data_IF_390638173816
#
_entry.id   IF_390638173816
#
_cell.length_a   1.000
_cell.length_b   1.000
_cell.length_c   1.000
_cell.angle_alpha   90.00
_cell.angle_beta   90.00
_cell.angle_gamma   90.00
#
_symmetry.space_group_name_H-M   'P 1'
#
loop_
_entity.id
_entity.type
_entity.pdbx_description
1 polymer ?
#
# COMPACT_ATOMS: atom_id res chain seq x y z
N UNK A 1 -15.36 15.75 -1.62
CA UNK A 1 -14.94 15.37 -0.35
C UNK A 1 -14.64 16.73 0.13
N UNK A 2 -14.62 16.52 1.78
CA UNK A 2 -14.60 17.53 2.33
C UNK A 2 -12.75 17.54 2.47
N UNK A 3 -12.25 18.87 2.15
CA UNK A 3 -10.67 18.63 2.29
C UNK A 3 -10.50 19.06 4.14
N UNK A 4 -9.29 17.49 3.80
CA UNK A 4 -8.53 18.40 5.25
C UNK A 4 -8.16 19.36 5.58
N UNK A 5 -8.06 20.38 6.69
CA UNK A 5 -7.96 21.58 7.42
C UNK A 5 -6.83 21.27 7.64
N UNK A 6 -6.45 20.22 9.12
CA UNK A 6 -5.45 20.12 9.78
C UNK A 6 -5.34 18.25 9.62
N UNK A 7 -3.94 18.43 9.59
CA UNK A 7 -3.34 17.08 9.57
C UNK A 7 -4.24 15.99 10.88
N UNK A 8 -4.69 15.26 10.55
CA UNK A 8 -4.85 14.33 11.72
C UNK A 8 -3.81 13.78 12.93
N UNK A 9 -3.56 12.98 13.91
CA UNK A 9 -2.67 12.77 14.59
C UNK A 9 -2.66 11.28 14.06
N UNK A 10 -2.80 10.66 13.61
CA UNK A 10 -2.49 9.20 13.09
C UNK A 10 -3.21 9.12 11.87
N UNK A 11 -2.95 7.43 11.14
CA UNK A 11 -3.77 7.09 10.29
C UNK A 11 -4.50 6.47 10.24
N UNK A 12 -4.93 6.47 11.51
CA UNK A 12 -5.81 5.47 12.00
C UNK A 12 -7.09 6.85 12.02
N UNK A 13 -6.75 7.98 12.52
CA UNK A 13 -8.23 9.19 12.88
C UNK A 13 -8.17 9.53 11.62
N UNK A 14 -7.25 9.55 10.41
CA UNK A 14 -7.39 9.87 8.95
C UNK A 14 -8.57 8.89 8.39
N UNK A 15 -8.37 7.37 8.72
CA UNK A 15 -9.91 6.72 7.53
C UNK A 15 -10.88 6.90 8.93
N UNK A 16 -10.67 6.91 10.28
CA UNK A 16 -11.97 7.18 10.83
C UNK A 16 -12.78 8.33 10.82
N UNK A 17 -12.04 9.45 10.53
CA UNK A 17 -12.45 10.74 9.66
C UNK A 17 -13.30 10.68 8.52
N UNK A 18 -12.52 10.14 7.34
CA UNK A 18 -13.08 9.53 6.11
C UNK A 18 -14.31 8.53 6.51
N UNK A 19 -14.48 7.68 7.04
CA UNK A 19 -15.24 6.71 7.70
C UNK A 19 -16.82 7.27 7.85
N UNK A 20 -16.62 8.53 9.16
CA UNK A 20 -17.41 9.50 9.50
C UNK A 20 -18.02 10.41 8.27
N UNK A 21 -17.18 10.92 7.58
CA UNK A 21 -17.16 12.28 6.86
C UNK A 21 -17.94 11.74 5.42
N UNK A 22 -17.52 11.25 4.80
CA UNK A 22 -17.26 10.54 3.45
C UNK A 22 -17.31 8.78 3.38
N UNK A 23 -18.49 8.17 4.26
CA UNK A 23 -19.03 6.89 4.29
C UNK A 23 -18.92 5.95 3.53
N UNK A 24 -19.37 6.20 2.13
CA UNK A 24 -20.38 5.80 0.97
C UNK A 24 -19.15 5.63 -0.51
N UNK A 25 -18.17 6.59 0.16
CA UNK A 25 -17.37 7.42 -1.01
C UNK A 25 -16.32 5.68 -0.75
N UNK A 26 -15.68 5.37 -2.37
CA UNK A 26 -14.85 4.55 -2.56
C UNK A 26 -13.56 5.29 -2.31
N UNK A 27 -12.63 4.45 -1.47
CA UNK A 27 -11.38 4.65 -0.99
C UNK A 27 -10.55 4.04 -1.62
N UNK A 28 -10.80 2.60 -2.18
CA UNK A 28 -9.76 2.21 -3.48
C UNK A 28 -11.09 0.82 -4.21
N UNK A 29 -10.70 0.60 -5.52
CA UNK A 29 -10.48 -0.27 -6.08
C UNK A 29 -9.66 -1.21 -6.39
N UNK A 30 -10.18 -2.59 -6.09
CA UNK A 30 -9.16 -3.78 -6.56
C UNK A 30 -9.99 -4.43 -6.64
N UNK A 31 -9.33 -5.57 -8.05
CA UNK A 31 -10.25 -6.44 -9.12
C UNK A 31 -11.80 -6.30 -9.47
N UNK A 32 -12.01 -4.59 -9.66
CA UNK A 32 -12.92 -3.97 -9.71
C UNK A 32 -13.95 -4.17 -8.72
N UNK A 33 -13.59 -4.37 -7.77
CA UNK A 33 -14.65 -4.38 -6.16
C UNK A 33 -14.23 -2.42 -5.69
N UNK A 34 -14.67 -2.22 -5.66
CA UNK A 34 -15.01 -0.58 -4.77
C UNK A 34 -15.30 -0.99 -3.26
N UNK A 35 -14.16 -0.75 -2.16
CA UNK A 35 -14.61 -0.76 -0.79
C UNK A 35 -14.18 0.54 -0.54
N UNK A 36 -15.22 1.02 0.24
CA UNK A 36 -15.64 2.39 0.71
C UNK A 36 -14.92 2.75 1.67
N UNK A 37 -14.43 4.03 2.33
CA UNK A 37 -14.05 4.18 3.78
C UNK A 37 -14.70 3.72 5.24
N UNK A 38 -16.29 3.40 4.73
CA UNK A 38 -17.09 3.01 6.02
C UNK A 38 -16.93 1.11 6.04
N UNK A 39 -16.44 0.23 4.54
CA UNK A 39 -16.56 -0.89 4.41
C UNK A 39 -15.00 -1.59 5.10
N UNK A 40 -13.76 -0.37 4.90
CA UNK A 40 -12.39 -0.32 5.56
C UNK A 40 -12.73 -0.74 6.79
N UNK A 41 -13.41 0.38 7.38
CA UNK A 41 -13.04 0.96 8.85
C UNK A 41 -14.23 -0.21 9.52
N UNK A 42 -14.86 -0.57 9.41
CA UNK A 42 -15.34 -1.81 9.58
C UNK A 42 -15.07 -2.69 9.51
N UNK A 43 -14.47 -3.80 8.56
CA UNK A 43 -13.46 -4.42 8.35
C UNK A 43 -12.55 -5.03 8.86
N UNK A 44 -11.55 -3.42 9.24
CA UNK A 44 -10.58 -3.41 9.86
C UNK A 44 -10.86 -3.42 11.52
N UNK A 45 -12.07 -3.06 12.16
CA UNK A 45 -12.40 -3.27 13.62
C UNK A 45 -12.88 -4.77 13.56
N UNK A 46 -13.32 -5.30 12.89
CA UNK A 46 -13.52 -6.54 12.30
C UNK A 46 -12.10 -7.50 12.92
N UNK A 47 -11.19 -7.20 12.30
CA UNK A 47 -9.79 -7.60 12.46
C UNK A 47 -8.99 -7.13 13.09
N UNK A 48 -9.15 -5.98 13.87
CA UNK A 48 -8.24 -5.89 15.29
C UNK A 48 -9.27 -6.82 16.41
N UNK A 49 -10.68 -6.76 16.15
CA UNK A 49 -11.04 -8.02 17.27
C UNK A 49 -10.83 -9.41 17.39
N UNK A 50 -9.90 -10.06 16.32
CA UNK A 50 -10.23 -11.26 16.34
C UNK A 50 -8.38 -11.20 16.60
N UNK A 51 -7.59 -10.08 15.95
CA UNK A 51 -6.23 -10.44 16.76
C UNK A 51 -5.98 -10.08 18.03
N UNK A 52 -6.61 -9.09 18.45
CA UNK A 52 -7.06 -9.07 19.83
C UNK A 52 -6.99 -10.22 20.96
N UNK A 53 -8.11 -11.44 20.22
CA UNK A 53 -8.31 -12.20 20.73
C UNK A 53 -7.25 -13.34 20.59
N UNK A 54 -6.27 -13.05 19.51
CA UNK A 54 -5.31 -13.90 19.32
C UNK A 54 -4.11 -13.53 20.10
N UNK A 55 -4.37 -12.34 20.90
CA UNK A 55 -3.33 -11.83 22.34
C UNK A 55 -2.74 -10.80 21.60
N UNK A 56 -2.62 -10.13 20.02
CA UNK A 56 -1.48 -8.86 19.88
C UNK A 56 -2.52 -7.49 20.74
N UNK A 57 -1.25 -7.04 21.20
CA UNK A 57 -1.42 -5.87 21.70
C UNK A 57 -0.68 -4.70 21.80
N UNK A 58 -0.66 -3.44 22.46
CA UNK A 58 -0.30 -2.29 22.21
C UNK A 58 1.67 -2.75 21.96
N UNK A 59 2.22 -2.01 21.11
CA UNK A 59 3.35 -2.25 20.69
C UNK A 59 4.05 -4.01 20.11
N UNK A 60 3.20 -4.45 19.63
CA UNK A 60 3.28 -5.88 19.00
C UNK A 60 3.73 -5.55 17.70
N UNK A 61 4.52 -6.21 17.21
CA UNK A 61 4.77 -6.25 15.81
C UNK A 61 4.24 -7.61 15.11
N UNK A 62 3.55 -7.15 13.92
CA UNK A 62 2.72 -7.97 12.86
C UNK A 62 2.82 -8.02 11.70
N UNK A 63 3.85 -9.02 10.94
CA UNK A 63 4.41 -9.27 10.27
C UNK A 63 2.65 -9.46 9.20
N UNK A 64 2.62 -8.71 8.01
CA UNK A 64 1.55 -9.23 6.75
C UNK A 64 2.71 -9.63 5.76
N UNK A 65 2.04 -11.06 5.51
CA UNK A 65 2.20 -11.48 4.01
C UNK A 65 1.07 -11.84 3.13
N UNK A 66 0.52 -10.76 2.19
CA UNK A 66 -0.36 -10.38 1.48
C UNK A 66 -0.26 -9.76 -0.06
N UNK A 67 -0.88 -10.27 -1.13
CA UNK A 67 -1.07 -10.07 -2.21
C UNK A 67 -1.69 -8.66 -2.05
N UNK A 68 -1.70 -7.60 -3.37
CA UNK A 68 -2.71 -6.71 -3.33
C UNK A 68 -3.91 -6.78 -3.18
N UNK A 69 -4.88 -7.20 -2.33
CA UNK A 69 -5.79 -7.27 -1.87
C UNK A 69 -6.49 -6.25 -1.06
N UNK A 70 -8.01 -6.36 -0.49
CA UNK A 70 -8.31 -5.25 0.37
C UNK A 70 -8.52 -5.76 1.64
N UNK A 71 -7.73 -7.22 2.10
CA UNK A 71 -7.34 -7.65 3.38
C UNK A 71 -6.19 -7.71 4.02
N UNK A 72 -5.56 -6.87 3.07
CA UNK A 72 -4.53 -6.06 3.59
C UNK A 72 -4.32 -5.04 4.36
N UNK A 73 -5.32 -4.22 3.81
CA UNK A 73 -5.85 -3.04 4.22
C UNK A 73 -6.47 -3.31 5.58
N UNK A 74 -7.76 -4.31 5.56
CA UNK A 74 -8.07 -4.81 6.74
C UNK A 74 -7.18 -5.01 8.18
N UNK A 75 -6.21 -5.96 7.70
CA UNK A 75 -5.24 -6.43 8.41
C UNK A 75 -4.64 -5.26 8.91
N UNK A 76 -3.71 -4.26 8.01
CA UNK A 76 -2.97 -3.16 8.89
C UNK A 76 -3.50 -1.97 9.21
N UNK A 77 -5.03 -2.06 9.11
CA UNK A 77 -5.53 -1.07 10.01
C UNK A 77 -6.09 -1.77 11.27
N UNK A 78 -6.36 -2.62 11.11
CA UNK A 78 -6.55 -3.48 12.66
C UNK A 78 -5.57 -3.87 12.88
N UNK A 79 -4.85 -3.72 12.76
CA UNK A 79 -3.21 -3.87 13.57
C UNK A 79 -3.23 -2.48 14.20
N UNK A 80 -3.23 -1.96 13.71
CA UNK A 80 -2.91 -0.32 13.84
C UNK A 80 -4.69 0.46 14.80
N UNK A 81 -5.34 -0.23 14.51
CA UNK A 81 -6.45 0.02 15.77
C UNK A 81 -5.99 -0.45 17.26
N UNK A 82 -4.77 -1.88 17.50
CA UNK A 82 -4.71 -2.11 18.77
C UNK A 82 -3.51 -1.48 19.21
N UNK A 83 -3.12 -0.53 18.68
CA UNK A 83 -1.75 0.15 18.76
C UNK A 83 -0.31 -0.87 18.58
N UNK A 84 -0.40 -1.49 17.88
CA UNK A 84 0.11 -2.37 17.36
C UNK A 84 1.20 -2.45 16.06
N UNK A 85 2.73 -2.73 15.46
CA UNK A 85 2.86 -2.27 14.72
C UNK A 85 3.10 -3.01 13.06
N UNK A 86 2.32 -2.75 11.92
CA UNK A 86 2.06 -3.66 10.73
C UNK A 86 3.80 -3.77 10.10
N UNK A 87 3.75 -4.79 9.52
CA UNK A 87 5.16 -4.98 9.15
C UNK A 87 5.15 -5.91 7.33
N UNK A 88 4.56 -4.62 6.90
CA UNK A 88 4.56 -5.54 5.46
C UNK A 88 5.76 -6.03 4.93
N UNK A 89 5.14 -7.14 4.03
CA UNK A 89 6.64 -8.60 3.89
C UNK A 89 6.20 -8.68 2.48
N UNK A 90 7.58 -8.99 1.66
CA UNK A 90 7.13 -9.31 0.01
C UNK A 90 6.93 -11.05 0.36
N UNK A 91 5.59 -11.29 -0.13
CA UNK A 91 5.50 -12.51 -0.14
C UNK A 91 5.86 -13.93 -0.98
N UNK A 92 6.87 -13.66 -1.89
CA UNK A 92 7.90 -14.15 -2.03
C UNK A 92 9.13 -14.13 -1.32
N UNK A 93 9.64 -13.78 -0.49
CA UNK A 93 10.33 -13.87 0.02
C UNK A 93 11.35 -15.81 0.30
N UNK A 94 12.00 -15.63 0.49
CA UNK A 94 12.84 -17.09 1.26
C UNK A 94 12.72 -17.27 2.02
N UNK A 95 12.21 -18.57 2.66
CA UNK A 95 11.78 -19.17 4.14
C UNK A 95 13.01 -18.39 5.13
N UNK A 96 14.08 -18.70 5.08
CA UNK A 96 15.42 -17.74 5.73
C UNK A 96 15.34 -16.18 5.80
N UNK A 97 15.15 -16.14 4.81
CA UNK A 97 15.22 -14.36 4.76
C UNK A 97 13.36 -13.81 5.83
N UNK A 98 12.54 -14.20 5.54
CA UNK A 98 11.28 -14.28 6.10
C UNK A 98 11.45 -14.31 7.50
N UNK A 99 12.54 -15.57 7.82
CA UNK A 99 12.21 -16.23 9.48
C UNK A 99 13.20 -15.08 10.40
N UNK A 100 13.94 -14.52 9.11
CA UNK A 100 15.13 -13.64 9.61
C UNK A 100 14.70 -12.03 10.12
N UNK A 101 14.01 -11.89 9.10
CA UNK A 101 12.60 -10.80 9.32
C UNK A 101 12.09 -10.73 10.95
N UNK A 102 11.08 -11.66 11.36
CA UNK A 102 10.33 -11.94 11.96
C UNK A 102 11.01 -12.02 13.49
N UNK A 103 12.71 -12.78 13.31
CA UNK A 103 13.26 -12.72 14.25
C UNK A 103 14.02 -10.91 15.03
N UNK A 104 13.88 -10.74 13.48
CA UNK A 104 14.73 -9.23 13.56
C UNK A 104 13.96 -7.84 14.39
N UNK A 105 12.63 -7.90 13.64
CA UNK A 105 11.23 -6.91 14.49
C UNK A 105 11.08 -7.76 15.52
N UNK A 106 10.73 -8.75 16.28
CA UNK A 106 10.74 -9.60 17.29
C UNK A 106 8.84 -9.91 16.89
N UNK A 107 8.70 -10.15 15.92
CA UNK A 107 6.81 -10.21 15.60
C UNK A 107 6.66 -11.18 16.25
N UNK A 108 5.50 -10.96 16.59
CA UNK A 108 4.47 -11.20 18.02
C UNK A 108 3.89 -12.24 17.12
N UNK A 109 3.31 -11.94 16.03
CA UNK A 109 2.05 -12.65 15.26
C UNK A 109 2.93 -12.67 13.84
N UNK A 110 2.18 -13.36 12.62
CA UNK A 110 1.95 -13.15 11.43
C UNK A 110 0.85 -13.15 10.63
N UNK A 111 0.20 -12.40 9.94
CA UNK A 111 -1.18 -12.62 9.44
C UNK A 111 -1.05 -12.86 7.69
N UNK A 112 -1.32 -13.58 7.68
CA UNK A 112 -0.87 -13.97 5.55
C UNK A 112 -2.19 -14.44 5.15
N UNK A 113 -2.61 -14.22 3.55
CA UNK A 113 -3.44 -14.20 2.58
C UNK A 113 -3.38 -16.20 2.40
N UNK A 114 -4.24 -16.50 2.70
CA UNK A 114 -4.04 -18.01 2.58
C UNK A 114 -3.13 -18.84 1.26
N UNK A 115 -3.16 -18.10 0.16
CA UNK A 115 -2.46 -18.68 -0.28
C UNK A 115 -0.63 -19.29 0.01
N UNK A 116 -0.38 -18.56 0.89
CA UNK A 116 0.78 -18.16 1.60
C UNK A 116 1.10 -18.67 2.92
N UNK A 117 0.02 -19.74 3.57
CA UNK A 117 -0.01 -20.57 4.70
C UNK A 117 1.19 -21.36 4.35
N UNK A 118 1.25 -22.34 3.86
CA UNK A 118 2.99 -23.02 3.56
C UNK A 118 3.88 -22.39 4.20
N UNK A 119 4.51 -21.59 3.15
CA UNK A 119 5.47 -20.52 3.16
C UNK A 119 5.63 -20.02 4.47
N UNK A 120 4.87 -19.21 4.66
CA UNK A 120 4.61 -18.75 6.40
C UNK A 120 4.96 -19.44 7.25
N UNK A 121 4.27 -20.74 7.49
CA UNK A 121 4.19 -22.05 8.54
C UNK A 121 5.71 -21.89 8.58
N UNK A 122 6.17 -22.66 7.29
CA UNK A 122 7.39 -23.01 7.27
C UNK A 122 9.00 -22.19 8.11
N UNK A 123 8.49 -20.88 7.62
CA UNK A 123 9.41 -19.89 7.66
C UNK A 123 9.07 -19.08 9.82
N UNK A 124 8.03 -19.36 9.76
CA UNK A 124 7.92 -19.45 11.10
C UNK A 124 8.33 -20.45 12.28
N UNK A 125 8.80 -21.54 11.74
CA UNK A 125 9.51 -23.03 12.21
C UNK A 125 10.75 -22.03 13.19
N UNK A 126 11.86 -21.49 11.92
CA UNK A 126 12.64 -20.83 12.10
C UNK A 126 12.66 -19.37 13.42
N UNK A 127 11.57 -19.02 13.66
CA UNK A 127 11.08 -17.82 14.20
C UNK A 127 10.60 -18.30 16.16
N UNK A 128 11.26 -18.39 16.84
CA UNK A 128 10.24 -19.04 17.70
C UNK A 128 9.42 -17.83 19.33
N UNK A 129 10.12 -16.87 18.81
CA UNK A 129 9.25 -15.36 18.87
C UNK A 129 7.69 -15.09 18.59
N UNK A 130 7.00 -16.11 17.44
CA UNK A 130 6.10 -15.48 16.51
C UNK A 130 5.27 -16.74 17.35
N UNK A 131 4.18 -15.69 18.10
CA UNK A 131 3.31 -16.85 18.69
C UNK A 131 2.07 -17.90 17.93
N UNK A 132 1.69 -16.83 16.90
CA UNK A 132 1.07 -16.39 16.26
C UNK A 132 0.42 -16.51 14.92
N UNK A 133 0.47 -17.98 13.88
CA UNK A 133 0.46 -17.71 12.80
C UNK A 133 -0.93 -17.35 12.37
N UNK A 134 -1.98 -16.55 11.96
CA UNK A 134 -3.34 -16.09 10.89
C UNK A 134 -3.59 -16.07 9.82
N UNK A 135 -4.57 -16.75 9.52
CA UNK A 135 -5.03 -16.35 7.94
C UNK A 135 -6.07 -15.40 7.91
N UNK A 136 -5.85 -14.30 6.88
CA UNK A 136 -7.09 -13.34 6.42
C UNK A 136 -8.33 -14.31 6.76
N UNK A 137 -8.73 -15.15 6.13
CA UNK A 137 -9.48 -15.43 6.15
C UNK A 137 -10.60 -15.67 7.71
N UNK A 138 -9.68 -16.19 9.15
CA UNK A 138 -9.96 -16.37 9.75
C UNK A 138 -10.17 -15.40 10.75
N UNK A 139 -9.64 -13.88 10.31
CA UNK A 139 -9.70 -12.96 11.09
C UNK A 139 -11.24 -12.04 10.39
N UNK A 140 -11.76 -12.57 9.44
CA UNK A 140 -13.08 -12.04 9.51
C UNK A 140 -13.84 -12.25 9.98
N UNK A 141 -15.39 -10.66 10.51
CA UNK A 141 -16.40 -10.82 10.55
C UNK A 141 -15.92 -11.32 12.77
N UNK A 142 -15.16 -10.66 13.03
CA UNK A 142 -14.57 -10.54 14.27
C UNK A 142 -15.39 -9.34 15.26
N UNK A 143 -15.42 -9.32 16.47
CA UNK A 143 -16.58 -8.44 17.39
C UNK A 143 -15.34 -7.06 17.29
N UNK A 144 -15.07 -6.13 17.27
CA UNK A 144 -14.49 -5.02 17.42
C UNK A 144 -14.20 -4.64 18.91
N UNK A 145 -12.97 -4.68 19.22
CA UNK A 145 -12.77 -4.37 20.63
C UNK A 145 -13.47 -3.00 21.38
N UNK A 146 -14.04 -3.83 22.27
CA UNK A 146 -14.70 -1.99 23.56
C UNK A 146 -13.69 -0.97 23.31
N UNK A 147 -12.64 -0.72 23.21
CA UNK A 147 -11.77 0.46 23.10
C UNK A 147 -10.37 0.37 22.71
N UNK A 148 -9.99 1.30 21.81
CA UNK A 148 -9.38 1.69 20.69
C UNK A 148 -8.18 2.59 21.51
N UNK A 149 -7.32 2.28 21.59
CA UNK A 149 -6.08 3.12 21.97
C UNK A 149 -5.83 4.29 21.06
N UNK A 150 -5.88 5.92 21.83
CA UNK A 150 -5.78 7.15 21.37
C UNK A 150 -3.89 6.60 20.20
N UNK A 151 -4.28 6.78 19.16
CA UNK A 151 -2.43 6.66 18.36
C UNK A 151 -2.21 8.05 18.33
N UNK A 152 -1.02 8.20 18.99
CA UNK A 152 -0.51 9.82 18.64
C UNK A 152 0.60 9.80 17.29
N UNK A 153 0.99 11.26 17.15
CA UNK A 153 2.22 11.41 15.86
C UNK A 153 3.54 10.45 15.68
N UNK A 154 4.00 10.68 17.08
CA UNK A 154 5.34 9.90 17.69
C UNK A 154 5.07 8.66 17.38
N UNK A 155 4.02 8.11 17.34
CA UNK A 155 3.72 6.08 17.71
C UNK A 155 4.15 6.15 16.41
N UNK A 156 4.74 4.72 16.50
CA UNK A 156 4.99 3.85 15.40
C UNK A 156 4.12 3.51 14.71
N UNK A 157 3.90 3.76 13.48
CA UNK A 157 2.80 4.22 12.34
C UNK A 157 3.33 2.16 11.46
N UNK A 158 4.25 2.07 10.95
CA UNK A 158 4.81 0.68 10.53
C UNK A 158 6.06 0.76 10.23
N UNK A 159 6.90 -0.99 10.37
CA UNK A 159 7.85 -0.53 9.87
C UNK A 159 8.18 -1.54 8.41
N UNK A 160 9.11 -0.87 7.75
CA UNK A 160 8.91 -1.22 5.96
C UNK A 160 10.71 -2.24 6.26
N UNK A 161 10.31 -2.87 5.69
CA UNK A 161 11.93 -3.37 5.35
C UNK A 161 12.39 -3.59 4.12
N UNK A 162 13.69 -3.10 3.71
CA UNK A 162 14.03 -2.53 2.37
C UNK A 162 15.06 -3.37 1.80
N UNK A 163 15.03 -4.00 0.61
CA UNK A 163 16.03 -4.67 0.02
C UNK A 163 17.69 -4.49 0.01
N UNK A 164 18.24 -3.69 1.04
CA UNK A 164 18.80 -3.66 1.21
C UNK A 164 20.44 -4.30 0.45
N UNK A 165 21.44 -4.03 0.11
CA UNK A 165 22.99 -4.54 -0.32
C UNK A 165 23.55 -5.62 0.57
N UNK A 166 22.72 -5.75 1.94
CA UNK A 166 23.62 -5.77 2.68
C UNK A 166 22.77 -7.44 3.09
N UNK A 167 23.57 -8.64 3.89
CA UNK A 167 22.77 -9.46 4.71
C UNK A 167 21.96 -9.94 5.99
N UNK A 168 21.88 -8.39 6.09
CA UNK A 168 20.48 -8.13 6.87
C UNK A 168 19.66 -7.65 7.11
N UNK A 169 18.71 -8.25 7.53
CA UNK A 169 17.38 -7.15 7.09
C UNK A 169 17.57 -6.09 7.93
N UNK A 170 17.22 -5.01 6.96
CA UNK A 170 16.91 -3.57 7.80
C UNK A 170 15.32 -3.12 7.66
N UNK A 171 15.03 -2.81 8.66
CA UNK A 171 13.52 -2.30 9.01
C UNK A 171 13.75 -0.67 9.40
N UNK A 172 12.98 -0.36 8.59
CA UNK A 172 12.68 1.69 8.71
C UNK A 172 11.88 1.50 9.20
N UNK A 173 11.54 1.99 10.58
CA UNK A 173 10.59 2.09 11.59
C UNK A 173 10.18 3.78 10.97
N UNK A 174 8.90 4.20 11.23
CA UNK A 174 7.67 5.25 10.63
C UNK A 174 6.98 5.47 11.79
N UNK A 175 6.79 6.65 12.09
CA UNK A 175 5.84 7.48 13.14
C UNK A 175 4.56 7.75 12.44
N UNK A 176 3.39 7.93 12.84
CA UNK A 176 2.47 8.22 12.08
C UNK A 176 2.78 9.72 11.20
N UNK A 177 3.36 10.75 12.39
CA UNK A 177 3.59 12.22 11.82
C UNK A 177 4.38 11.89 10.83
N UNK A 178 5.30 11.22 10.54
CA UNK A 178 6.35 11.28 9.22
C UNK A 178 5.71 10.69 8.20
N UNK A 179 4.92 9.75 7.88
CA UNK A 179 4.08 9.16 7.09
C UNK A 179 3.06 10.08 6.38
N UNK A 180 2.47 10.63 7.30
CA UNK A 180 1.21 11.70 7.09
C UNK A 180 2.02 13.53 6.68
N UNK A 181 3.01 13.69 7.53
CA UNK A 181 3.88 14.71 6.54
C UNK A 181 4.30 14.48 5.14
N UNK A 182 4.91 13.03 4.63
CA UNK A 182 5.41 12.45 3.86
C UNK A 182 4.17 12.57 2.53
N UNK A 183 3.53 12.27 2.82
CA UNK A 183 2.07 12.05 2.31
C UNK A 183 1.44 13.93 2.33
N UNK A 184 1.91 14.34 3.03
CA UNK A 184 1.44 16.18 2.39
C UNK A 184 2.25 16.61 1.76
N UNK A 185 3.31 16.47 1.37
CA UNK A 185 4.48 16.77 0.89
C UNK A 185 4.00 16.28 -0.28
N UNK A 186 4.00 14.70 -0.84
CA UNK A 186 3.78 14.44 -2.16
C UNK A 186 2.44 15.17 -2.93
N UNK A 187 1.56 14.90 -2.08
CA UNK A 187 0.59 15.27 -2.55
C UNK A 187 0.25 17.10 -3.08
N UNK A 188 0.94 17.74 -1.93
CA UNK A 188 1.02 19.37 -2.57
C UNK A 188 2.08 19.30 -3.72
N UNK A 189 3.32 18.34 -3.92
CA UNK A 189 3.96 18.33 -5.26
C UNK A 189 3.96 18.15 -6.27
N UNK A 190 3.01 17.07 -6.13
CA UNK A 190 2.35 16.94 -7.31
C UNK A 190 0.96 17.19 -7.43
N UNK A 191 0.63 18.18 -6.92
CA UNK A 191 -0.93 18.88 -7.32
C UNK A 191 -1.92 17.70 -7.41
N UNK A 192 -2.29 16.60 -6.35
CA UNK A 192 -2.76 16.11 -6.07
C UNK A 192 -4.10 16.58 -5.25
N UNK A 193 -5.51 16.24 -5.95
CA UNK A 193 -6.40 17.06 -5.04
C UNK A 193 -7.88 15.68 -5.01
N UNK A 194 -8.98 16.19 -4.61
CA UNK A 194 -10.26 15.35 -4.52
C UNK A 194 -10.64 14.95 -6.03
N UNK A 195 -10.40 15.59 -7.27
CA UNK A 195 -10.78 15.27 -8.43
C UNK A 195 -10.00 14.19 -8.78
N UNK A 196 -8.64 13.69 -8.51
CA UNK A 196 -7.79 13.04 -9.41
C UNK A 196 -8.22 11.54 -9.10
N UNK A 197 -7.68 10.62 -10.33
CA UNK A 197 -7.78 9.18 -9.76
C UNK A 197 -6.04 9.02 -9.97
N UNK A 198 -5.74 8.06 -9.25
CA UNK A 198 -4.61 7.33 -8.83
C UNK A 198 -4.73 6.21 -9.42
N UNK A 199 -3.88 5.35 -10.68
CA UNK A 199 -3.58 3.94 -10.63
C UNK A 199 -2.46 3.34 -10.59
N UNK A 200 -2.42 2.16 -9.82
CA UNK A 200 -0.60 1.60 -9.20
C UNK A 200 -1.44 0.28 -9.12
N UNK A 201 -0.02 -0.25 -10.08
CA UNK A 201 0.07 -1.48 -9.67
C UNK A 201 1.39 -2.04 -8.72
N UNK A 202 1.96 -0.73 -8.26
CA UNK A 202 3.08 -1.78 -6.86
C UNK A 202 2.41 -2.20 -5.92
N UNK A 203 3.52 -2.35 -5.49
CA UNK A 203 3.27 -3.53 -4.37
C UNK A 203 3.17 -2.74 -3.14
N UNK A 204 2.20 -3.23 -2.32
CA UNK A 204 2.09 -2.86 -0.75
C UNK A 204 2.86 -2.98 0.35
N UNK A 205 4.03 -3.34 -0.28
CA UNK A 205 5.15 -3.56 0.58
C UNK A 205 6.17 -3.05 0.87
N UNK A 206 6.20 -1.88 -0.61
CA UNK A 206 7.04 -0.97 -1.09
C UNK A 206 6.38 0.37 -1.09
N UNK A 207 7.29 1.41 -0.47
CA UNK A 207 7.23 2.61 0.08
C UNK A 207 6.42 3.52 -0.86
N UNK A 208 6.91 3.71 -2.32
CA UNK A 208 5.75 4.07 -3.36
C UNK A 208 4.66 3.63 -3.61
N UNK A 209 4.25 2.15 -3.07
CA UNK A 209 3.26 1.56 -3.77
C UNK A 209 2.23 1.99 -1.91
N UNK A 210 2.60 1.99 -0.81
CA UNK A 210 2.13 1.81 0.17
C UNK A 210 1.82 3.32 0.54
N UNK A 211 2.52 4.29 0.53
CA UNK A 211 2.71 5.30 1.01
C UNK A 211 2.50 6.40 0.06
N UNK A 212 2.98 6.61 -0.71
CA UNK A 212 2.66 7.53 -2.52
C UNK A 212 1.87 7.08 -2.87
N UNK A 213 1.09 5.45 -3.45
CA UNK A 213 0.02 5.73 -4.35
C UNK A 213 -0.94 5.12 -3.81
N UNK A 214 -0.91 4.40 -2.15
CA UNK A 214 -2.16 4.04 -1.57
C UNK A 214 -2.89 4.80 -0.43
N UNK A 215 -1.72 5.64 0.22
CA UNK A 215 -1.86 6.61 1.92
C UNK A 215 -2.11 7.63 1.50
N UNK A 216 -1.64 8.21 0.23
CA UNK A 216 -1.43 9.72 -0.22
C UNK A 216 -3.13 10.06 -0.53
N UNK A 217 -3.74 9.34 -1.41
CA UNK A 217 -5.14 9.70 -2.21
C UNK A 217 -5.98 9.91 -1.07
N UNK A 218 -6.38 8.82 0.03
CA UNK A 218 -7.24 9.42 0.86
C UNK A 218 -6.93 10.64 1.64
N UNK A 219 -6.08 11.00 1.97
CA UNK A 219 -5.46 12.80 2.61
C UNK A 219 -6.14 13.64 1.91
N UNK A 220 -5.82 13.63 0.56
CA UNK A 220 -6.69 14.47 -0.48
C UNK A 220 -7.85 14.39 -0.95
N UNK A 221 -8.32 13.04 -0.82
CA UNK A 221 -9.54 12.68 -1.21
C UNK A 221 -9.76 12.66 -2.71
N UNK A 222 -8.50 11.76 -3.02
CA UNK A 222 -8.42 11.13 -4.71
C UNK A 222 -9.03 10.10 -4.49
N UNK A 223 -9.36 9.11 -5.95
CA UNK A 223 -9.59 7.92 -5.96
C UNK A 223 -8.79 7.21 -6.27
N UNK A 224 -8.34 6.07 -5.70
CA UNK A 224 -7.54 4.72 -5.60
C UNK A 224 -7.88 3.82 -6.75
N UNK A 225 -6.57 3.15 -7.94
CA UNK A 225 -7.28 2.13 -8.58
C UNK A 225 -6.15 1.13 -8.36
N UNK A 226 -6.46 -0.07 -7.64
CA UNK A 226 -5.25 -1.32 -7.53
C UNK A 226 -5.68 -2.10 -8.42
N UNK A 227 -4.03 -2.29 -9.39
CA UNK A 227 -4.01 -3.66 -10.16
C UNK A 227 -3.10 -4.34 -9.03
N UNK A 228 -2.95 -5.71 -9.90
CA UNK A 228 -1.92 -6.71 -9.21
C UNK A 228 -0.51 -6.24 -9.54
N UNK A 229 0.22 -6.90 -8.89
CA UNK A 229 1.82 -6.11 -9.15
C UNK A 229 2.50 -7.32 -10.16
N UNK A 230 1.93 -7.11 -11.24
CA UNK A 230 2.26 -8.16 -12.36
C UNK A 230 2.26 -7.38 -13.93
N UNK A 231 3.37 -7.07 -14.20
CA UNK A 231 3.54 -6.66 -15.86
C UNK A 231 3.98 -7.41 -16.60
N UNK A 232 3.57 -8.93 -16.90
CA UNK A 232 3.55 -9.84 -18.09
C UNK A 232 2.67 -9.42 -19.47
N UNK A 233 1.81 -8.07 -18.69
CA UNK A 233 0.78 -7.95 -19.72
C UNK A 233 0.67 -6.27 -19.11
N UNK A 234 1.60 -5.57 -20.00
CA UNK A 234 1.36 -3.88 -19.67
C UNK A 234 0.36 -3.42 -20.10
N UNK A 235 -0.02 -3.90 -21.17
CA UNK A 235 -1.66 -3.15 -22.09
C UNK A 235 -2.40 -2.86 -20.66
N UNK A 236 -2.75 -4.25 -20.19
CA UNK A 236 -4.14 -3.88 -18.85
C UNK A 236 -3.83 -2.93 -18.23
N UNK A 237 -2.51 -2.05 -17.71
CA UNK A 237 -2.18 -1.35 -16.72
C UNK A 237 -2.79 0.03 -17.72
N UNK A 238 -1.89 -0.05 -19.06
CA UNK A 238 -2.62 1.12 -19.93
C UNK A 238 -4.11 1.45 -20.47
N UNK A 239 -4.82 0.26 -20.64
CA UNK A 239 -6.07 0.10 -20.53
C UNK A 239 -6.70 0.82 -19.11
N UNK A 240 -6.47 0.42 -18.06
CA UNK A 240 -6.61 1.24 -16.84
C UNK A 240 -6.98 2.36 -17.03
N UNK A 241 -5.84 2.95 -17.44
CA UNK A 241 -5.08 3.97 -17.33
C UNK A 241 -6.38 4.72 -18.20
N UNK A 242 -6.56 4.39 -19.02
CA UNK A 242 -7.56 4.98 -19.93
C UNK A 242 -8.77 5.03 -19.95
N UNK A 243 -9.23 3.76 -19.68
CA UNK A 243 -10.66 3.97 -18.63
C UNK A 243 -11.19 4.22 -17.71
N UNK A 244 -10.23 4.63 -16.94
CA UNK A 244 -10.57 5.08 -15.53
C UNK A 244 -10.11 6.58 -15.60
N UNK A 245 -9.52 7.30 -16.75
CA UNK A 245 -9.36 8.53 -17.17
C UNK A 245 -8.41 8.78 -15.64
N UNK A 246 -7.23 8.49 -15.61
CA UNK A 246 -6.18 8.20 -14.86
C UNK A 246 -5.48 9.65 -14.50
N UNK A 247 -5.06 10.38 -13.99
CA UNK A 247 -4.80 11.67 -13.91
C UNK A 247 -2.97 11.60 -13.00
N UNK A 248 -3.24 10.04 -12.34
CA UNK A 248 -1.48 10.32 -11.93
C UNK A 248 -1.58 8.77 -11.73
N UNK A 249 -0.13 7.93 -12.35
CA UNK A 249 0.54 6.85 -12.27
C UNK A 249 2.35 7.00 -11.73
N UNK A 250 2.00 5.73 -11.10
CA UNK A 250 3.65 5.52 -10.62
C UNK A 250 4.93 4.11 -11.36
N UNK A 251 5.43 4.11 -11.91
CA UNK A 251 6.46 2.80 -11.65
C UNK A 251 7.85 3.10 -12.03
N UNK A 252 8.24 1.96 -11.59
CA UNK A 252 9.90 2.22 -12.06
C UNK A 252 10.19 2.13 -13.44
N UNK A 253 11.38 2.52 -14.11
CA UNK A 253 11.62 2.73 -15.59
C UNK A 253 11.28 1.59 -16.47
N UNK A 254 11.72 0.27 -15.80
CA UNK A 254 11.32 -0.83 -16.81
C UNK A 254 10.28 -0.82 -17.29
N UNK A 255 9.11 -0.78 -15.68
CA UNK A 255 7.31 -0.96 -16.46
C UNK A 255 7.45 0.35 -17.49
N UNK A 256 7.57 1.46 -17.62
CA UNK A 256 7.67 2.09 -18.83
C UNK A 256 8.30 1.63 -20.02
N UNK A 257 9.82 1.22 -19.92
CA UNK A 257 9.99 -0.13 -21.00
C UNK A 257 9.15 -1.29 -21.51
N UNK A 258 8.81 -1.62 -20.74
CA UNK A 258 7.85 -3.12 -20.80
C UNK A 258 6.85 -2.34 -21.48
N UNK A 259 6.15 -1.36 -21.49
CA UNK A 259 4.94 -1.08 -22.67
C UNK A 259 5.29 -0.37 -23.86
N UNK A 260 6.91 0.41 -23.78
CA UNK A 260 7.56 0.36 -24.87
C UNK A 260 7.92 -0.68 -25.82
N UNK A 261 8.12 -1.88 -25.29
CA UNK A 261 8.63 -3.08 -25.98
C UNK A 261 7.39 -3.65 -26.39
N UNK A 262 6.61 -3.86 -25.92
CA UNK A 262 5.64 -5.16 -25.25
C UNK A 262 4.38 -5.08 -26.11
N UNK A 263 3.84 -3.51 -25.91
CA UNK A 263 2.37 -2.88 -26.49
C UNK A 263 2.82 -2.58 -28.00
N UNK A 264 2.11 -3.92 -28.40
CA UNK A 264 2.51 -3.45 -30.02
C UNK A 264 1.39 -2.62 -31.05
N UNK A 265 -0.19 -3.04 -30.30
CA UNK A 265 -1.48 -2.00 -31.03
C UNK A 265 -1.50 -1.10 -29.66
N UNK A 266 -1.96 0.16 -30.35
CA UNK A 266 -2.14 1.81 -29.30
C UNK A 266 -3.22 1.67 -29.60
N UNK A 267 -4.22 0.92 -30.21
CA UNK A 267 -6.00 1.27 -30.61
C UNK A 267 -6.53 1.51 -29.66
N UNK A 268 -7.50 2.25 -29.23
CA UNK A 268 -7.95 2.51 -28.05
C UNK A 268 -7.32 2.82 -26.92
N UNK A 269 -6.29 3.33 -26.90
CA UNK A 269 -5.58 3.42 -25.48
C UNK A 269 -6.05 5.41 -25.86
N UNK A 270 -6.03 5.79 -25.11
CA UNK A 270 -6.03 7.37 -24.45
C UNK A 270 -5.39 7.83 -22.97
N UNK A 271 -4.50 8.20 -23.29
CA UNK A 271 -3.44 8.83 -22.19
C UNK A 271 -3.82 10.03 -21.85
N UNK A 272 -3.94 10.87 -22.29
CA UNK A 272 -4.33 12.16 -22.59
C UNK A 272 -4.60 12.94 -20.85
N UNK A 273 -5.50 12.61 -20.10
CA UNK A 273 -5.98 12.34 -18.91
C UNK A 273 -4.62 12.49 -17.81
N UNK A 274 -3.36 11.99 -18.51
CA UNK A 274 -1.94 12.14 -17.46
C UNK A 274 -2.12 13.58 -17.05
N UNK A 275 -1.99 14.07 -15.97
CA UNK A 275 -1.29 14.67 -15.21
C UNK A 275 0.27 14.99 -14.80
N UNK A 276 0.41 13.80 -14.80
CA UNK A 276 1.87 13.05 -13.99
C UNK A 276 2.24 11.29 -14.14
N UNK A 277 2.84 11.19 -14.37
CA UNK A 277 3.44 9.70 -14.68
C UNK A 277 5.34 9.71 -13.92
N UNK A 278 5.21 9.01 -12.67
CA UNK A 278 6.23 9.02 -12.38
C UNK A 278 7.10 7.72 -12.00
N UNK A 279 8.66 8.14 -12.66
CA UNK A 279 9.60 6.59 -12.79
C UNK A 279 10.56 6.77 -11.89
N UNK A 280 10.48 5.96 -11.15
CA UNK A 280 11.85 5.76 -9.76
C UNK A 280 12.12 4.53 -9.28
N UNK A 281 12.74 4.27 -8.17
CA UNK A 281 13.55 3.15 -7.63
C UNK A 281 14.65 1.98 -8.01
N UNK A 282 14.89 2.92 -9.35
CA UNK A 282 16.01 2.65 -10.50
C UNK A 282 16.26 3.78 -11.41
N UNK A 283 17.15 3.59 -12.00
CA UNK A 283 17.94 4.36 -12.75
C UNK A 283 17.31 4.92 -13.45
N UNK A 284 16.45 5.93 -14.13
CA UNK A 284 15.43 6.49 -14.70
C UNK A 284 16.35 7.12 -16.33
N UNK A 285 16.06 6.41 -17.64
CA UNK A 285 16.21 6.84 -18.08
C UNK A 285 16.13 7.55 -19.21
N UNK A 286 16.32 8.84 -19.62
CA UNK A 286 15.96 9.70 -20.88
C UNK A 286 15.21 9.70 -21.88
N UNK A 287 16.08 8.17 -22.71
CA UNK A 287 15.69 7.35 -23.75
C UNK A 287 14.11 6.25 -23.11
N UNK A 288 14.16 5.87 -22.15
CA UNK A 288 12.48 5.55 -21.49
C UNK A 288 11.96 7.00 -21.63
N UNK A 289 11.53 7.84 -21.15
CA UNK A 289 10.73 9.19 -20.89
C UNK A 289 10.51 9.59 -22.32
N UNK A 290 11.48 9.71 -23.51
CA UNK A 290 11.06 10.40 -24.87
C UNK A 290 9.95 8.85 -25.76
N UNK A 291 10.69 7.72 -25.44
CA UNK A 291 10.11 6.39 -26.11
C UNK A 291 8.40 6.38 -25.56
N UNK A 292 8.45 6.73 -24.76
CA UNK A 292 7.18 6.22 -23.68
C UNK A 292 6.04 7.43 -23.93
N UNK A 293 6.68 8.94 -24.03
CA UNK A 293 5.53 9.94 -24.03
C UNK A 293 4.99 10.23 -25.76
N UNK A 294 6.49 9.19 -26.71
CA UNK A 294 6.43 9.72 -28.26
C UNK A 294 5.17 8.28 -28.58
N UNK A 295 5.53 7.34 -28.35
CA UNK A 295 4.44 6.31 -28.84
C UNK A 295 3.32 6.47 -28.11
N UNK A 296 2.66 7.29 -26.61
CA UNK A 296 0.90 7.38 -26.29
C UNK A 296 0.69 8.93 -26.33
N UNK A 297 1.52 9.28 -27.15
CA UNK A 297 0.81 11.25 -27.48
C UNK A 297 1.28 11.90 -26.38
N UNK A 298 2.05 11.65 -25.43
CA UNK A 298 2.17 12.70 -24.56
C UNK A 298 3.09 13.76 -24.72
N UNK A 299 3.30 14.58 -23.65
CA UNK A 299 4.67 15.96 -23.61
C UNK A 299 4.33 15.64 -21.98
N UNK A 300 6.13 15.80 -21.55
CA UNK A 300 6.51 16.55 -20.58
C UNK A 300 5.63 15.62 -19.10
N UNK A 301 4.82 14.48 -19.42
CA UNK A 301 4.35 13.90 -18.58
C UNK A 301 4.82 12.52 -17.53
N UNK A 302 5.73 12.37 -18.22
CA UNK A 302 6.49 11.43 -16.99
C UNK A 302 8.19 11.95 -16.50
N UNK A 303 8.17 12.11 -15.28
CA UNK A 303 8.82 13.17 -14.55
C UNK A 303 9.43 11.82 -13.60
N UNK A 304 10.97 11.72 -13.53
CA UNK A 304 11.58 11.01 -12.60
C UNK A 304 11.78 11.71 -11.06
N UNK A 305 11.14 10.44 -10.05
CA UNK A 305 11.48 10.71 -8.78
C UNK A 305 12.24 9.82 -7.91
N UNK A 306 12.86 10.22 -7.05
CA UNK A 306 13.80 9.63 -5.77
C UNK A 306 13.19 9.70 -4.62
N UNK A 307 13.56 8.55 -3.60
CA UNK A 307 13.16 8.60 -2.12
C UNK A 307 14.33 7.74 -2.10
N UNK A 308 14.53 7.61 -0.74
CA UNK A 308 15.17 6.82 0.16
C UNK A 308 14.44 6.33 1.27
#
# INVERSE_FOLDING_TARGET
>A
MEPIRTLPPSLTELMGWRARTSPDTAYFTVFGNEISYAQLWQSSLGYAGSLARAGVGQGDKVCLVFPTCAEFFYAFFGILHLGAVPVPLYPTLGIDAMASIFRNCEARAVVCFDWFRESVAASRAGAANVKSLLLASELEGGDPPRALPAARGEDVAFIQYTSGSTSQPRGVVLSHENVLATMSFMAAAAGITARDTVVSWLPLYHDMGLIGCSFTPPLVGARLILLPPDLRNPREWLETLTRERATFTVSPDFGYRNCVRNVKDVGGLDLSALKMALSGAEPVRLSTIRAFEEKFGLKNILAPCYGL
#
